data_IF_277256674237
#
_entry.id   IF_277256674237
#
_cell.length_a   1.000
_cell.length_b   1.000
_cell.length_c   1.000
_cell.angle_alpha   90.00
_cell.angle_beta   90.00
_cell.angle_gamma   90.00
#
_symmetry.space_group_name_H-M   'P 1'
#
loop_
_entity.id
_entity.type
_entity.pdbx_description
1 polymer ?
#
# COMPACT_ATOMS: atom_id res chain seq x y z
N UNK A 1 -24.09 -18.70 -28.77
CA UNK A 1 -23.76 -17.25 -28.66
C UNK A 1 -22.84 -16.44 -27.35
N UNK A 2 -21.54 -17.19 -27.26
CA UNK A 2 -20.41 -16.73 -26.90
C UNK A 2 -20.14 -15.14 -26.68
N UNK A 3 -20.30 -14.60 -25.49
CA UNK A 3 -20.39 -13.33 -25.04
C UNK A 3 -18.71 -13.13 -24.63
N UNK A 4 -17.87 -12.88 -25.88
CA UNK A 4 -16.56 -12.38 -25.73
C UNK A 4 -16.50 -11.78 -24.73
N UNK A 5 -16.39 -11.87 -23.66
CA UNK A 5 -15.93 -10.66 -22.38
C UNK A 5 -14.68 -10.30 -23.14
N UNK A 6 -14.85 -8.78 -23.70
CA UNK A 6 -13.36 -8.34 -23.98
C UNK A 6 -13.11 -7.95 -22.81
N UNK A 7 -11.65 -8.67 -22.27
CA UNK A 7 -10.94 -8.18 -21.27
C UNK A 7 -10.44 -6.66 -21.71
N UNK A 8 -10.86 -5.54 -20.14
CA UNK A 8 -10.64 -4.41 -20.77
C UNK A 8 -9.39 -4.09 -20.48
N UNK A 9 -8.83 -3.21 -21.68
CA UNK A 9 -7.45 -3.27 -21.97
C UNK A 9 -6.57 -2.02 -21.08
N UNK A 10 -7.57 -1.85 -20.00
CA UNK A 10 -7.19 -1.21 -18.74
C UNK A 10 -6.46 -1.97 -18.00
N UNK A 11 -5.02 -1.42 -17.08
CA UNK A 11 -4.39 -2.16 -16.82
C UNK A 11 -5.13 -1.47 -14.57
N UNK A 12 -5.39 -2.60 -14.12
CA UNK A 12 -6.24 -2.57 -13.03
C UNK A 12 -5.35 -2.17 -11.60
N UNK A 13 -5.69 -1.69 -11.39
CA UNK A 13 -4.93 -0.91 -9.68
C UNK A 13 -5.61 -0.94 -8.36
N UNK A 14 -5.29 -1.80 -7.43
CA UNK A 14 -6.07 -1.59 -6.35
C UNK A 14 -5.22 -0.99 -5.30
N UNK A 15 -5.39 0.24 -5.27
CA UNK A 15 -5.06 0.72 -4.25
C UNK A 15 -5.05 0.64 -2.61
N UNK A 16 -4.17 -0.25 -1.38
CA UNK A 16 -4.44 -0.29 -0.38
C UNK A 16 -4.67 0.79 0.30
N UNK A 17 -5.37 1.82 0.89
CA UNK A 17 -5.40 2.84 1.31
C UNK A 17 -5.28 2.64 3.09
N UNK A 18 -5.73 1.39 3.85
CA UNK A 18 -6.18 1.04 4.68
C UNK A 18 -5.46 1.65 5.84
N UNK A 19 -4.03 2.05 5.43
CA UNK A 19 -2.81 2.76 7.02
C UNK A 19 -3.37 3.95 6.51
N UNK A 20 -3.71 4.56 5.47
CA UNK A 20 -4.04 6.39 5.62
C UNK A 20 -4.88 6.85 6.45
N UNK A 21 -4.34 6.95 8.12
CA UNK A 21 -5.65 7.54 8.54
C UNK A 21 -5.48 8.67 9.29
N UNK A 22 -3.95 9.30 8.69
CA UNK A 22 -3.55 10.96 9.28
C UNK A 22 -2.72 10.98 8.27
N UNK A 23 -2.01 12.51 8.77
CA UNK A 23 -0.72 13.12 8.23
C UNK A 23 -0.31 12.61 6.75
N UNK A 24 0.87 12.27 6.55
CA UNK A 24 1.02 11.75 5.10
C UNK A 24 0.71 11.19 4.52
N UNK A 25 -0.36 10.36 4.70
CA UNK A 25 -0.52 9.72 4.19
C UNK A 25 -1.99 9.53 3.67
N UNK A 26 -2.85 10.21 3.97
CA UNK A 26 -3.72 10.77 3.63
C UNK A 26 -3.36 12.21 2.63
N UNK A 27 -2.58 12.75 2.86
CA UNK A 27 -2.38 13.90 2.20
C UNK A 27 -1.63 13.31 0.58
N UNK A 28 -0.68 12.02 0.71
CA UNK A 28 -0.27 11.48 -0.66
C UNK A 28 -1.52 10.94 -1.02
N UNK A 29 -2.36 10.34 -0.69
CA UNK A 29 -3.42 9.53 -1.48
C UNK A 29 -4.28 10.69 -1.99
N UNK A 30 -4.64 11.51 -1.28
CA UNK A 30 -5.54 13.28 -1.89
C UNK A 30 -4.35 13.60 -3.21
N UNK A 31 -3.63 13.55 -2.98
CA UNK A 31 -2.89 14.35 -4.30
C UNK A 31 -2.61 13.84 -5.52
N UNK A 32 -2.30 12.11 -4.96
CA UNK A 32 -1.97 10.67 -6.40
C UNK A 32 -3.43 10.53 -6.80
N UNK A 33 -4.57 10.00 -6.17
CA UNK A 33 -5.30 9.74 -6.39
C UNK A 33 -6.32 10.75 -7.75
N UNK A 34 -6.43 12.06 -7.76
CA UNK A 34 -6.79 12.44 -8.98
C UNK A 34 -6.21 12.45 -10.48
N UNK A 35 -4.61 12.54 -10.19
CA UNK A 35 -3.68 11.87 -11.36
C UNK A 35 -3.64 10.57 -11.92
N UNK A 36 -4.13 9.42 -11.10
CA UNK A 36 -4.18 8.18 -11.48
C UNK A 36 -5.53 7.68 -12.10
N UNK A 37 -6.12 8.64 -11.84
CA UNK A 37 -7.67 8.82 -12.54
C UNK A 37 -7.89 9.41 -13.56
N UNK A 38 -7.03 10.79 -13.91
CA UNK A 38 -6.79 11.13 -15.29
C UNK A 38 -6.40 9.89 -16.44
N UNK A 39 -5.61 8.89 -16.25
CA UNK A 39 -4.89 8.21 -17.00
C UNK A 39 -5.72 7.10 -17.19
N UNK A 40 -6.42 7.18 -18.98
CA UNK A 40 -7.56 6.35 -19.22
C UNK A 40 -6.99 4.87 -19.16
N UNK A 41 -6.03 4.03 -19.34
CA UNK A 41 -5.32 3.13 -19.26
C UNK A 41 -5.48 2.65 -17.77
N UNK A 42 -5.72 3.43 -16.47
CA UNK A 42 -5.90 2.80 -15.79
C UNK A 42 -7.78 2.67 -14.86
N UNK A 43 -7.56 1.53 -14.27
CA UNK A 43 -8.79 1.19 -13.17
C UNK A 43 -8.46 1.23 -11.77
N UNK A 44 -8.95 2.04 -11.26
CA UNK A 44 -8.61 2.46 -9.99
C UNK A 44 -9.41 1.87 -9.28
N UNK A 45 -9.16 0.72 -8.22
CA UNK A 45 -9.64 0.12 -6.89
C UNK A 45 -9.36 0.96 -5.68
N UNK A 46 -9.75 1.37 -4.98
CA UNK A 46 -9.54 2.01 -3.79
C UNK A 46 -10.37 1.44 -2.98
N UNK A 47 -9.16 0.54 -1.49
CA UNK A 47 -9.87 0.28 -0.83
C UNK A 47 -9.60 1.38 0.89
N UNK A 48 -11.04 1.87 1.51
CA UNK A 48 -10.40 2.64 2.67
C UNK A 48 -11.65 1.74 3.61
N UNK A 49 -11.10 2.11 5.12
CA UNK A 49 -12.01 1.82 6.18
C UNK A 49 -13.15 3.11 6.09
N UNK A 50 -14.97 2.77 6.57
CA UNK A 50 -15.34 3.74 6.29
C UNK A 50 -15.51 5.41 7.50
N UNK A 51 -15.16 5.13 8.21
CA UNK A 51 -14.19 5.96 9.02
C UNK A 51 -13.14 6.62 8.41
N UNK A 52 -12.77 6.45 7.01
CA UNK A 52 -11.16 6.96 6.76
C UNK A 52 -12.47 8.00 5.80
N UNK A 53 -13.40 7.84 5.03
CA UNK A 53 -14.45 8.25 3.75
C UNK A 53 -13.83 9.86 3.69
N UNK A 54 -14.27 10.29 4.84
CA UNK A 54 -14.62 12.05 5.31
C UNK A 54 -13.14 12.44 4.95
N UNK A 55 -11.49 12.09 5.37
CA UNK A 55 -10.64 12.14 5.21
C UNK A 55 -10.17 12.80 3.85
N UNK A 56 -10.51 12.18 2.58
CA UNK A 56 -10.38 12.32 1.20
C UNK A 56 -11.70 13.12 0.64
N UNK A 57 -12.67 13.59 1.23
CA UNK A 57 -13.64 14.40 0.70
C UNK A 57 -13.88 13.97 -1.15
N UNK A 58 -14.16 14.42 -2.04
CA UNK A 58 -14.90 14.11 -3.39
C UNK A 58 -13.77 13.80 -3.62
N UNK A 59 -14.18 12.30 -4.05
CA UNK A 59 -13.20 11.56 -4.93
C UNK A 59 -13.52 11.31 -6.60
N UNK A 60 -12.42 11.50 -7.34
CA UNK A 60 -12.94 11.05 -8.79
C UNK A 60 -13.81 10.02 -9.41
N UNK A 61 -15.26 10.36 -9.72
CA UNK A 61 -16.35 9.04 -10.18
C UNK A 61 -15.26 7.57 -10.63
N UNK A 62 -14.40 8.39 -11.41
CA UNK A 62 -13.66 7.18 -12.18
C UNK A 62 -12.90 6.09 -11.14
N UNK A 63 -12.45 6.44 -9.77
CA UNK A 63 -12.10 5.91 -8.73
C UNK A 63 -13.28 4.72 -8.27
N UNK A 64 -13.43 3.61 -8.40
CA UNK A 64 -13.98 2.78 -7.30
C UNK A 64 -13.56 1.95 -6.12
N UNK A 65 -14.56 2.76 -5.48
CA UNK A 65 -14.32 3.21 -3.82
C UNK A 65 -15.07 1.71 -3.10
N UNK A 66 -14.15 0.83 -2.77
CA UNK A 66 -14.48 -0.03 -2.06
C UNK A 66 -14.22 0.57 0.24
N UNK A 67 -15.16 0.17 0.30
CA UNK A 67 -15.06 0.65 2.15
C UNK A 67 -15.52 -0.63 2.92
N UNK A 68 -14.37 -0.47 3.56
CA UNK A 68 -14.51 -2.02 4.96
C UNK A 68 -15.82 -1.56 6.10
N UNK A 69 -16.03 -2.65 6.01
CA UNK A 69 -17.11 -2.53 7.19
C UNK A 69 -16.74 -3.04 8.57
N UNK A 70 -15.96 -4.14 8.74
CA UNK A 70 -15.12 -4.18 10.02
C UNK A 70 -14.79 -3.08 10.52
N UNK A 71 -14.06 -3.51 11.83
CA UNK A 71 -14.00 -2.49 13.27
C UNK A 71 -12.32 -2.42 12.65
N UNK A 72 -11.73 -0.92 12.23
CA UNK A 72 -10.47 -0.42 11.95
C UNK A 72 -9.66 -0.92 13.32
N UNK A 73 -8.99 -1.53 13.35
CA UNK A 73 -8.24 -2.64 14.34
C UNK A 73 -6.76 -2.84 13.36
N UNK A 74 -5.69 -2.61 14.40
CA UNK A 74 -4.16 -3.34 13.74
C UNK A 74 -4.48 -4.43 13.52
N UNK A 75 -4.87 -5.74 14.68
CA UNK A 75 -4.61 -7.30 13.85
C UNK A 75 -6.01 -7.42 12.97
N UNK A 76 -6.88 -6.74 12.63
CA UNK A 76 -8.01 -7.08 12.10
C UNK A 76 -7.78 -6.62 10.86
N UNK A 77 -7.02 -4.92 10.43
CA UNK A 77 -6.07 -4.72 9.47
C UNK A 77 -5.12 -5.79 8.44
N UNK A 78 -4.20 -6.24 9.71
CA UNK A 78 -3.06 -7.45 8.91
C UNK A 78 -3.55 -8.99 8.67
N UNK A 79 -4.44 -9.30 9.62
CA UNK A 79 -5.53 -10.65 8.86
C UNK A 79 -6.08 -9.92 7.63
N UNK A 80 -7.17 -9.06 7.41
CA UNK A 80 -7.84 -8.84 6.45
C UNK A 80 -6.48 -8.27 4.92
N UNK A 81 -5.86 -7.36 5.36
CA UNK A 81 -4.48 -7.81 4.16
C UNK A 81 -3.90 -8.52 4.00
N UNK A 82 -3.38 -9.15 4.77
CA UNK A 82 -2.30 -10.54 4.61
C UNK A 82 -3.26 -12.06 3.68
N UNK A 83 -4.17 -12.15 4.29
CA UNK A 83 -5.28 -13.28 3.65
C UNK A 83 -6.40 -12.49 2.39
N UNK A 84 -7.94 -11.98 3.01
CA UNK A 84 -8.55 -11.45 2.36
C UNK A 84 -8.15 -10.76 1.43
N UNK A 85 -6.77 -9.66 1.43
CA UNK A 85 -6.97 -8.48 0.24
C UNK A 85 -6.41 -9.57 -1.31
N UNK A 86 -5.37 -10.04 -1.02
CA UNK A 86 -4.57 -11.08 -1.93
C UNK A 86 -5.75 -11.85 -2.73
N UNK A 87 -6.49 -12.46 -2.30
CA UNK A 87 -7.79 -13.56 -2.89
C UNK A 87 -8.57 -12.51 -3.69
N UNK A 88 -8.62 -11.11 -3.26
CA UNK A 88 -10.03 -10.27 -3.80
C UNK A 88 -9.26 -9.54 -5.32
N UNK A 89 -7.51 -9.25 -5.05
CA UNK A 89 -7.37 -8.58 -6.04
C UNK A 89 -7.15 -9.66 -6.96
N UNK A 90 -6.97 -11.18 -6.54
CA UNK A 90 -6.82 -12.48 -8.11
C UNK A 90 -8.83 -12.27 -8.32
N UNK A 91 -9.67 -12.47 -7.41
CA UNK A 91 -10.90 -12.51 -7.80
C UNK A 91 -11.11 -11.26 -8.73
N UNK A 92 -11.07 -10.06 -8.48
CA UNK A 92 -10.99 -8.81 -9.10
C UNK A 92 -10.24 -8.94 -11.07
N UNK A 93 -8.91 -10.12 -10.91
CA UNK A 93 -7.95 -9.65 -11.78
C UNK A 93 -7.22 -8.42 -11.64
N UNK A 94 -6.76 -7.52 -10.60
CA UNK A 94 -6.12 -6.96 -10.31
C UNK A 94 -4.77 -7.00 -10.83
N UNK A 95 -3.92 -6.86 -11.80
CA UNK A 95 -2.23 -6.53 -12.35
C UNK A 95 -1.84 -6.13 -11.48
N UNK A 96 -1.52 -4.89 -10.65
CA UNK A 96 -0.84 -4.05 -9.61
C UNK A 96 -1.37 -3.74 -8.41
N UNK A 97 -0.70 -4.06 -7.27
CA UNK A 97 -1.26 -4.02 -5.70
C UNK A 97 -0.47 -2.43 -5.35
N UNK A 98 -0.98 -1.73 -5.20
CA UNK A 98 -0.21 -0.54 -4.53
C UNK A 98 -0.67 -0.09 -3.01
N UNK A 99 0.36 -0.51 -2.34
CA UNK A 99 0.31 -0.41 -1.07
C UNK A 99 0.80 1.48 -0.66
N UNK A 100 0.54 2.33 0.02
CA UNK A 100 1.41 3.68 0.44
C UNK A 100 1.25 3.39 1.88
N UNK A 101 2.63 2.35 2.06
CA UNK A 101 2.82 2.14 3.14
C UNK A 101 4.30 1.55 3.23
N UNK A 102 4.90 1.63 4.38
CA UNK A 102 6.26 0.34 4.42
C UNK A 102 6.28 -1.30 4.04
N UNK A 103 4.91 -1.47 4.35
CA UNK A 103 4.85 -2.74 4.29
C UNK A 103 3.46 -2.72 3.46
N UNK A 104 2.98 -4.01 2.61
CA UNK A 104 1.84 -4.66 2.40
C UNK A 104 1.63 -5.72 2.47
N UNK A 105 0.49 -6.45 1.21
CA UNK A 105 -0.10 -7.98 0.93
C UNK A 105 1.07 -8.53 0.61
N UNK A 106 1.90 -9.45 1.25
CA UNK A 106 3.12 -10.48 0.52
C UNK A 106 2.25 -10.61 -0.66
N UNK A 107 1.59 -11.75 -0.83
CA UNK A 107 0.77 -12.46 -2.01
C UNK A 107 0.20 -11.67 -2.95
N UNK A 108 0.07 -10.24 -2.72
CA UNK A 108 -0.76 -9.60 -4.00
C UNK A 108 -0.08 -9.77 -5.50
N UNK A 109 -0.70 -9.84 -6.32
CA UNK A 109 -0.44 -9.46 -7.81
C UNK A 109 0.67 -7.92 -7.78
N UNK A 110 1.74 -8.43 -8.55
CA UNK A 110 2.68 -7.05 -8.98
C UNK A 110 2.97 -5.93 -7.65
N UNK A 111 2.67 -5.99 -6.46
CA UNK A 111 3.29 -5.53 -5.55
C UNK A 111 4.12 -4.06 -5.55
N UNK A 112 3.83 -3.26 -4.98
CA UNK A 112 4.01 -1.96 -4.87
C UNK A 112 4.06 -1.42 -3.71
N UNK A 113 5.16 -1.03 -2.70
CA UNK A 113 4.89 -0.49 -1.25
C UNK A 113 5.72 0.93 -1.48
N UNK A 114 5.48 1.69 -0.63
CA UNK A 114 6.10 2.89 -0.14
C UNK A 114 6.70 2.98 0.94
N UNK A 115 7.72 3.41 0.93
CA UNK A 115 8.78 3.49 1.64
C UNK A 115 8.90 5.02 2.84
N UNK A 116 8.01 5.07 3.75
CA UNK A 116 8.33 6.75 4.06
C UNK A 116 8.41 7.04 5.50
N UNK A 117 8.21 6.06 6.46
CA UNK A 117 8.89 6.10 7.54
C UNK A 117 10.03 5.56 8.37
N UNK A 118 11.16 6.20 8.83
CA UNK A 118 12.02 5.58 9.36
C UNK A 118 11.65 4.93 10.27
N UNK A 119 12.09 3.65 10.48
CA UNK A 119 12.12 3.30 11.61
C UNK A 119 12.88 3.14 12.90
N UNK A 120 13.46 4.33 12.92
CA UNK A 120 14.24 4.83 13.69
C UNK A 120 13.88 5.30 15.15
N UNK A 121 12.90 5.42 14.81
CA UNK A 121 11.83 5.33 16.14
C UNK A 121 11.57 4.13 17.22
N UNK A 122 11.64 3.46 16.18
CA UNK A 122 11.67 1.63 17.21
C UNK A 122 12.83 1.42 18.14
N UNK A 123 13.68 2.24 17.76
CA UNK A 123 14.92 1.98 18.56
C UNK A 123 14.95 2.18 19.46
N UNK A 124 14.31 3.56 20.19
CA UNK A 124 14.37 4.54 21.12
C UNK A 124 12.87 4.35 21.74
N UNK A 125 12.22 3.25 21.93
CA UNK A 125 10.95 2.68 22.42
C UNK A 125 11.25 1.88 23.86
N UNK A 126 11.11 1.99 24.68
CA UNK A 126 11.40 1.77 26.53
C UNK A 126 10.39 0.56 26.70
N UNK A 127 8.98 0.72 26.00
CA UNK A 127 7.96 0.18 26.37
C UNK A 127 7.71 -1.28 26.36
N UNK A 128 7.88 -2.68 26.55
CA UNK A 128 7.93 -4.04 25.99
C UNK A 128 6.89 -4.18 24.69
N UNK A 129 5.97 -3.50 25.02
CA UNK A 129 4.33 -3.85 24.32
C UNK A 129 4.50 -3.07 22.57
N UNK A 130 5.16 -1.80 22.98
CA UNK A 130 5.36 -1.59 21.88
C UNK A 130 6.64 -1.52 21.16
N UNK A 131 7.28 -1.98 21.88
CA UNK A 131 8.80 -2.60 20.89
C UNK A 131 8.46 -3.70 20.20
N UNK A 132 7.71 -4.90 20.57
CA UNK A 132 7.12 -5.60 20.06
C UNK A 132 6.30 -5.51 18.74
N UNK A 133 5.40 -4.37 18.49
CA UNK A 133 5.04 -3.93 17.72
C UNK A 133 5.32 -3.16 16.66
N UNK A 134 6.48 -2.52 16.98
CA UNK A 134 7.64 -2.02 15.88
C UNK A 134 8.57 -3.26 15.58
N UNK A 135 8.87 -4.37 16.19
CA UNK A 135 9.65 -5.90 15.68
C UNK A 135 8.46 -6.11 14.57
N UNK A 136 7.30 -6.07 15.15
CA UNK A 136 6.36 -6.72 14.00
C UNK A 136 6.27 -5.80 12.82
N UNK A 137 6.19 -4.56 12.63
CA UNK A 137 6.48 -3.48 11.61
C UNK A 137 7.56 -3.61 10.75
N UNK A 138 8.79 -3.92 11.75
CA UNK A 138 9.92 -4.25 11.12
C UNK A 138 10.63 -5.03 10.25
N UNK A 139 9.73 -6.47 10.72
CA UNK A 139 9.69 -7.69 9.97
C UNK A 139 8.55 -7.91 8.90
N UNK A 140 7.78 -7.31 8.74
CA UNK A 140 6.65 -7.35 7.62
C UNK A 140 7.10 -6.13 6.41
N UNK A 141 8.18 -5.22 6.82
CA UNK A 141 8.43 -4.36 6.11
C UNK A 141 9.59 -5.49 5.44
N UNK A 142 10.34 -5.77 5.88
CA UNK A 142 11.12 -6.77 5.46
C UNK A 142 10.70 -7.80 4.61
N UNK A 143 9.93 -8.41 4.86
CA UNK A 143 9.19 -9.62 4.19
C UNK A 143 8.50 -8.72 2.84
N UNK A 144 7.73 -7.66 3.02
CA UNK A 144 7.36 -6.59 1.80
C UNK A 144 8.62 -6.38 1.02
N UNK A 145 9.71 -6.00 1.40
CA UNK A 145 10.82 -5.87 0.43
C UNK A 145 11.39 -7.05 -0.22
N UNK A 146 10.88 -8.12 0.38
CA UNK A 146 11.37 -9.49 -0.57
C UNK A 146 10.52 -9.82 -1.49
N UNK A 147 9.21 -9.67 -1.23
CA UNK A 147 7.94 -10.10 -1.77
C UNK A 147 7.89 -9.35 -2.83
N UNK A 148 7.84 -7.91 -2.68
CA UNK A 148 7.48 -6.80 -3.76
C UNK A 148 8.04 -6.72 -5.08
N UNK A 149 7.14 -6.34 -6.32
CA UNK A 149 7.60 -6.42 -7.14
C UNK A 149 8.65 -4.69 -7.96
N UNK A 150 8.19 -3.70 -6.63
CA UNK A 150 8.86 -2.67 -6.88
C UNK A 150 8.67 -1.70 -5.58
N UNK A 151 9.55 -1.14 -5.02
CA UNK A 151 9.05 -0.37 -3.75
C UNK A 151 9.87 1.30 -4.20
N UNK A 152 9.00 2.44 -3.80
CA UNK A 152 9.23 3.92 -3.65
C UNK A 152 9.16 4.49 -2.30
N UNK A 153 10.68 5.24 -2.50
CA UNK A 153 11.30 5.85 -1.57
C UNK A 153 11.26 7.30 -1.47
N UNK A 154 10.78 7.81 0.00
CA UNK A 154 10.23 9.08 -0.37
C UNK A 154 11.80 10.10 -0.55
N UNK A 155 12.18 9.45 -0.08
CA UNK A 155 13.83 10.38 0.34
C UNK A 155 15.08 9.05 -0.08
N UNK A 156 16.42 9.22 -0.47
CA UNK A 156 17.31 8.64 -0.06
C UNK A 156 17.76 7.65 1.48
N UNK A 157 17.42 9.04 2.24
CA UNK A 157 17.00 8.49 4.05
C UNK A 157 16.46 7.26 4.33
N UNK A 158 15.24 7.52 3.68
CA UNK A 158 14.24 6.37 3.89
C UNK A 158 14.34 4.89 3.06
N UNK A 159 15.18 5.35 2.38
CA UNK A 159 15.89 4.08 1.26
C UNK A 159 16.82 3.27 1.95
N UNK A 160 17.87 3.59 2.37
CA UNK A 160 18.67 3.61 3.14
C UNK A 160 18.33 3.22 5.00
N UNK A 161 17.35 4.03 5.59
CA UNK A 161 16.90 3.21 6.80
C UNK A 161 16.16 2.33 6.69
N UNK A 162 15.27 2.15 5.35
CA UNK A 162 14.39 0.73 5.45
C UNK A 162 14.80 -0.47 4.35
N UNK A 163 16.40 -0.37 4.29
CA UNK A 163 16.73 -1.68 3.28
C UNK A 163 17.30 -2.33 4.21
N UNK A 164 17.57 -1.87 5.37
CA UNK A 164 18.27 -2.74 6.44
C UNK A 164 19.70 -3.29 6.41
N UNK A 165 20.59 -2.12 5.86
CA UNK A 165 22.02 -2.27 5.20
C UNK A 165 22.22 -3.21 3.91
N UNK A 166 20.75 -3.95 3.20
CA UNK A 166 20.70 -4.57 2.51
C UNK A 166 21.02 -4.11 0.95
N UNK A 167 21.63 -2.45 1.16
CA UNK A 167 20.96 -2.19 -0.19
C UNK A 167 21.81 -2.37 -1.62
N UNK A 168 22.35 -3.13 -1.49
CA UNK A 168 23.23 -3.42 -2.87
C UNK A 168 21.94 -4.47 -3.68
N UNK A 169 21.10 -5.60 -2.92
CA UNK A 169 20.44 -6.22 -3.41
C UNK A 169 18.57 -5.42 -3.42
N UNK A 170 18.55 -4.62 -3.10
CA UNK A 170 17.50 -3.53 -3.17
C UNK A 170 17.56 -2.56 -4.15
N UNK A 171 18.45 -2.12 -4.31
CA UNK A 171 18.98 -0.84 -5.44
C UNK A 171 18.07 -1.05 -6.50
N UNK A 172 17.69 -1.78 -6.99
CA UNK A 172 17.22 -2.51 -8.14
C UNK A 172 15.57 -2.26 -7.97
N UNK A 173 15.01 -2.48 -7.02
CA UNK A 173 13.51 -2.86 -6.67
C UNK A 173 13.67 -1.69 -6.07
N UNK A 174 13.93 -0.24 -5.91
CA UNK A 174 13.94 0.50 -4.59
C UNK A 174 14.14 1.99 -5.72
N UNK A 175 13.00 2.75 -6.44
CA UNK A 175 13.51 4.10 -6.86
C UNK A 175 12.58 5.38 -5.64
N UNK A 176 13.61 6.38 -5.99
CA UNK A 176 13.77 7.18 -4.88
C UNK A 176 13.10 8.13 -5.94
N UNK A 177 11.89 8.50 -5.16
CA UNK A 177 10.98 9.89 -5.43
C UNK A 177 10.63 10.69 -4.03
N UNK A 178 11.63 11.93 -4.46
CA UNK A 178 11.42 13.05 -3.79
C UNK A 178 10.03 13.23 -3.64
N UNK A 179 9.52 13.98 -2.46
CA UNK A 179 8.23 14.47 -1.99
C UNK A 179 8.13 15.94 -1.67
#
# INVERSE_FOLDING_TARGET
MGQNFLKSDRIRVLVNGIHAKSGGGVTYLRNILPLLAKDPELEIHLFLHRDQFELFGTLDERIRLHLLRFNNGFFANLIWEQCALPILARIMSVDVTVSPANFGPLFAPAQIIMLRNSLAVAGKETRPIKRLYWAGLTIMTALSLLTCRRAIAVSDYARKALTFGLGDKFQRKVTVVHH
#
